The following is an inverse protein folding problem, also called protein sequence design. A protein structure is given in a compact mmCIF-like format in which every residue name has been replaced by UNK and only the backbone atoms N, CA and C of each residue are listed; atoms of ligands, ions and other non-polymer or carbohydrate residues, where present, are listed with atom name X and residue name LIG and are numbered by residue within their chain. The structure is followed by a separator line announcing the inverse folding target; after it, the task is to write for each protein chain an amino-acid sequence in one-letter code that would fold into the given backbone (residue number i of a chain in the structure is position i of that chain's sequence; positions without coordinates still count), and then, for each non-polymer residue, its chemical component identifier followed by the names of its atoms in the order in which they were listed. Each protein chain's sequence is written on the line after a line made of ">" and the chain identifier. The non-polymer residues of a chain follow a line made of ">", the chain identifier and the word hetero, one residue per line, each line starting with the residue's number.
data_IF_728909846290
#
_entry.id   IF_728909846290
#
_cell.length_a   1.000
_cell.length_b   1.000
_cell.length_c   1.000
_cell.angle_alpha   90.00
_cell.angle_beta   90.00
_cell.angle_gamma   90.00
#
_symmetry.space_group_name_H-M   'P 1'
#
loop_
_entity.id
_entity.type
_entity.pdbx_description
1 polymer ?
#
# COMPACT_ATOMS: atom_id res chain seq x y z
N UNK A 1 7.69 -9.82 19.40
CA UNK A 1 8.05 -8.43 19.99
C UNK A 1 9.51 -8.52 20.69
N UNK A 2 9.75 -7.12 21.09
CA UNK A 2 10.96 -7.35 20.97
C UNK A 2 11.28 -7.17 23.24
N UNK A 3 9.88 -6.61 23.52
CA UNK A 3 9.82 -6.11 24.75
C UNK A 3 8.14 -6.68 25.44
N UNK A 4 7.53 -6.91 25.96
CA UNK A 4 6.21 -6.55 26.25
C UNK A 4 5.63 -5.41 26.42
N UNK A 5 4.62 -5.45 25.23
CA UNK A 5 3.74 -4.05 25.10
C UNK A 5 2.68 -3.81 25.64
N UNK A 6 2.02 -2.88 26.09
CA UNK A 6 0.73 -2.49 26.41
C UNK A 6 -0.03 -1.47 25.56
N UNK A 7 -1.03 -2.21 24.13
CA UNK A 7 -1.94 -1.34 23.22
C UNK A 7 -3.21 -1.44 23.58
N UNK A 8 -3.38 0.26 23.73
CA UNK A 8 -4.59 0.53 23.93
C UNK A 8 -5.15 0.53 25.65
N UNK A 9 -3.89 0.31 26.61
CA UNK A 9 -4.31 0.44 28.23
C UNK A 9 -5.03 -1.11 28.51
N UNK A 10 -5.52 -1.89 27.38
CA UNK A 10 -6.06 -3.32 27.32
C UNK A 10 -5.39 -4.23 26.93
N UNK A 11 -4.85 -4.35 26.21
CA UNK A 11 -3.71 -5.55 25.52
C UNK A 11 -2.72 -5.45 25.72
N UNK A 12 -2.26 -6.84 26.21
CA UNK A 12 -0.78 -7.11 26.34
C UNK A 12 -0.21 -8.03 25.45
N UNK A 13 0.58 -7.90 24.73
CA UNK A 13 1.68 -8.05 23.81
C UNK A 13 2.85 -8.88 24.53
N UNK A 14 3.15 -10.09 24.57
CA UNK A 14 4.17 -10.15 25.49
C UNK A 14 5.38 -10.32 24.41
N UNK A 15 6.93 -10.21 25.19
CA UNK A 15 8.00 -10.31 24.37
C UNK A 15 8.03 -11.26 23.34
N UNK A 16 8.74 -11.52 22.66
CA UNK A 16 8.80 -12.59 21.23
C UNK A 16 7.39 -12.82 20.58
N UNK A 17 6.24 -12.33 20.84
CA UNK A 17 4.79 -12.57 20.35
C UNK A 17 4.84 -12.29 18.58
N UNK A 18 4.46 -13.01 18.04
CA UNK A 18 4.34 -12.39 16.30
C UNK A 18 3.15 -11.72 16.52
N UNK A 19 3.51 -10.44 15.76
CA UNK A 19 2.16 -9.69 15.35
C UNK A 19 2.16 -9.17 13.97
N UNK A 20 0.67 -9.37 13.13
CA UNK A 20 0.51 -9.53 11.79
C UNK A 20 -0.26 -8.19 11.60
N UNK A 21 0.10 -7.60 10.65
CA UNK A 21 -0.75 -6.04 10.28
C UNK A 21 -1.27 -6.67 9.14
N UNK A 22 -2.43 -6.32 8.92
CA UNK A 22 -3.20 -7.03 7.64
C UNK A 22 -3.41 -5.50 6.89
N UNK A 23 -2.56 -5.61 6.24
CA UNK A 23 -2.28 -4.49 5.13
C UNK A 23 -3.15 -4.46 3.81
N UNK A 24 -3.44 -5.25 3.47
CA UNK A 24 -5.01 -5.14 2.28
C UNK A 24 -6.19 -5.07 3.02
N UNK A 25 -6.38 -5.45 4.76
CA UNK A 25 -7.41 -4.78 4.97
C UNK A 25 -7.48 -3.60 5.29
N UNK A 26 -6.62 -2.99 5.52
CA UNK A 26 -6.18 -1.16 6.07
C UNK A 26 -6.48 -0.78 4.72
N UNK A 27 -5.55 -0.60 3.25
CA UNK A 27 -5.83 -0.15 1.98
C UNK A 27 -7.41 -0.52 1.35
N UNK A 28 -8.07 -1.41 2.15
CA UNK A 28 -9.40 -1.46 1.65
C UNK A 28 -10.21 -1.05 2.64
N UNK A 29 -10.35 -0.14 4.43
CA UNK A 29 -11.15 0.66 4.87
C UNK A 29 -12.02 1.19 4.72
N UNK A 30 -13.25 1.19 4.41
CA UNK A 30 -13.94 2.21 3.75
C UNK A 30 -14.08 3.75 4.87
N UNK A 31 -13.48 3.39 6.44
CA UNK A 31 -13.14 4.52 7.20
C UNK A 31 -12.39 5.83 6.49
N UNK A 32 -11.10 5.02 6.07
CA UNK A 32 -10.28 5.58 5.57
C UNK A 32 -10.42 6.03 4.38
N UNK A 33 -10.37 5.32 3.33
CA UNK A 33 -10.95 5.14 2.07
C UNK A 33 -12.23 5.57 1.34
N UNK A 34 -12.65 6.70 0.56
CA UNK A 34 -13.88 6.85 -0.02
C UNK A 34 -13.96 5.62 -1.20
N UNK A 35 -14.79 4.71 -1.75
CA UNK A 35 -14.89 4.11 -2.50
C UNK A 35 -13.34 2.94 -2.57
N UNK A 36 -13.64 2.35 -1.46
CA UNK A 36 -11.64 1.68 -1.39
C UNK A 36 -11.85 0.43 -2.39
N UNK A 37 -11.96 -0.03 -3.14
CA UNK A 37 -12.36 -0.92 -4.61
C UNK A 37 -12.12 -0.19 -5.55
N UNK A 38 -12.70 0.95 -5.81
CA UNK A 38 -12.43 1.71 -6.92
C UNK A 38 -11.63 2.24 -7.70
N UNK A 39 -10.26 2.12 -8.48
CA UNK A 39 -9.37 2.56 -9.09
C UNK A 39 -9.21 3.91 -9.58
N UNK A 40 -9.10 4.59 -8.36
CA UNK A 40 -8.78 6.36 -8.60
C UNK A 40 -7.65 6.69 -7.86
N UNK A 41 -6.69 6.74 -9.02
CA UNK A 41 -5.38 7.84 -8.50
C UNK A 41 -5.46 8.90 -7.84
N UNK A 42 -6.51 9.88 -8.64
CA UNK A 42 -6.61 11.18 -8.02
C UNK A 42 -6.56 11.31 -6.98
N UNK A 43 -7.39 10.44 -5.63
CA UNK A 43 -7.41 10.52 -4.21
C UNK A 43 -6.09 11.06 -3.66
N UNK A 44 -4.44 10.50 -4.59
CA UNK A 44 -2.98 10.52 -4.28
C UNK A 44 -2.82 12.16 -4.60
N UNK A 45 -3.89 13.29 -5.35
CA UNK A 45 -3.63 13.78 -5.62
C UNK A 45 -4.09 15.11 -4.92
N UNK A 46 -5.13 15.21 -4.00
CA UNK A 46 -5.98 15.85 -3.44
C UNK A 46 -5.36 16.83 -2.24
N UNK A 47 -4.52 16.25 -1.68
CA UNK A 47 -4.08 16.94 -0.29
C UNK A 47 -3.25 18.20 -0.38
N UNK A 48 -4.29 19.51 -0.11
CA UNK A 48 -4.06 20.77 -0.43
C UNK A 48 -2.83 21.55 -0.39
N UNK A 49 -1.61 21.04 -1.36
CA UNK A 49 -0.57 21.27 -1.11
C UNK A 49 0.73 20.77 -0.30
N UNK A 50 0.40 19.54 -0.32
CA UNK A 50 1.40 18.35 -0.01
C UNK A 50 1.62 16.85 -0.62
N UNK A 51 2.33 16.41 -1.01
CA UNK A 51 2.24 15.08 -1.38
C UNK A 51 1.94 13.90 -0.30
N UNK A 52 1.11 12.94 -0.94
CA UNK A 52 0.65 12.15 -0.35
C UNK A 52 1.92 11.35 0.29
N UNK A 53 1.80 10.86 1.60
CA UNK A 53 2.71 10.58 2.60
C UNK A 53 2.45 8.75 2.60
N UNK A 54 3.18 8.63 1.59
CA UNK A 54 3.39 6.34 1.70
C UNK A 54 4.24 5.97 2.60
N UNK A 55 4.36 6.86 3.27
CA UNK A 55 5.76 6.45 4.46
C UNK A 55 4.71 6.35 5.76
N UNK A 56 4.18 6.75 5.92
CA UNK A 56 3.63 6.83 7.41
C UNK A 56 4.04 7.60 8.33
N UNK A 57 4.85 8.34 8.01
CA UNK A 57 5.31 9.22 9.12
C UNK A 57 4.08 10.57 9.68
N UNK A 58 3.02 10.90 8.56
CA UNK A 58 2.24 11.83 9.59
C UNK A 58 1.10 11.24 9.82
N UNK A 59 0.62 9.98 9.21
CA UNK A 59 -0.73 9.17 9.31
C UNK A 59 -0.37 8.05 8.25
N UNK A 60 -0.75 6.61 9.35
CA UNK A 60 -0.74 5.27 8.52
C UNK A 60 -1.96 5.19 8.04
N UNK A 61 -2.34 5.72 6.54
CA UNK A 61 -3.66 5.42 5.83
C UNK A 61 -3.34 3.89 5.10
N UNK A 62 -1.83 3.98 4.46
CA UNK A 62 -1.74 2.28 3.99
C UNK A 62 -0.47 1.70 4.22
N UNK A 63 0.30 0.81 3.78
CA UNK A 63 1.76 0.30 4.18
C UNK A 63 2.31 -0.27 3.21
N UNK A 64 2.01 0.07 2.00
CA UNK A 64 2.41 -0.93 0.56
C UNK A 64 3.76 -1.24 0.98
N UNK A 65 5.10 -0.10 1.71
CA UNK A 65 6.40 -0.48 2.17
C UNK A 65 6.62 -0.90 3.61
N UNK A 66 5.37 -0.87 4.31
CA UNK A 66 5.67 -1.11 5.81
C UNK A 66 5.67 0.74 6.54
N UNK A 67 6.07 0.71 7.88
CA UNK A 67 6.54 1.92 8.51
C UNK A 67 7.39 1.52 9.13
N UNK A 68 7.66 3.03 9.74
CA UNK A 68 8.98 3.23 11.14
C UNK A 68 10.03 2.15 11.16
N UNK A 69 10.91 1.93 12.17
CA UNK A 69 11.94 1.51 11.83
C UNK A 69 12.54 0.25 11.12
N UNK A 70 11.07 -0.39 10.87
CA UNK A 70 11.52 -1.48 9.63
C UNK A 70 11.15 -1.59 8.09
N UNK A 71 10.39 -0.10 8.09
CA UNK A 71 10.03 -0.14 6.61
C UNK A 71 10.92 -0.74 5.73
N UNK A 72 10.77 -0.97 4.15
CA UNK A 72 11.31 -1.42 2.99
C UNK A 72 12.67 -0.47 3.02
N UNK A 73 13.40 -0.63 3.12
CA UNK A 73 14.84 -0.33 2.95
C UNK A 73 14.65 -0.36 1.01
N UNK A 74 14.13 -0.93 0.32
CA UNK A 74 14.10 -0.73 -1.19
C UNK A 74 13.41 0.60 -1.71
N UNK A 75 12.27 1.15 -0.79
CA UNK A 75 11.10 2.11 -0.96
C UNK A 75 11.56 2.67 -2.14
N UNK A 76 12.50 3.92 -1.82
CA UNK A 76 12.79 4.89 -2.92
C UNK A 76 13.14 4.39 -4.46
N UNK A 77 13.87 3.61 -4.21
CA UNK A 77 14.66 2.46 -5.27
C UNK A 77 13.02 2.02 -6.35
N UNK A 78 12.67 0.89 -5.53
CA UNK A 78 11.38 0.82 -6.33
C UNK A 78 9.99 2.29 -6.82
N UNK A 79 10.10 3.28 -6.02
CA UNK A 79 9.37 4.28 -6.62
C UNK A 79 9.98 4.80 -7.96
N UNK A 80 11.57 5.05 -7.57
CA UNK A 80 11.78 5.39 -9.23
C UNK A 80 12.03 4.61 -10.50
N UNK A 81 11.93 3.57 -9.64
CA UNK A 81 11.95 2.57 -10.76
C UNK A 81 10.06 2.15 -11.60
N UNK A 82 9.33 2.33 -10.47
CA UNK A 82 7.66 2.41 -10.66
C UNK A 82 7.59 3.71 -11.88
N UNK A 83 7.97 4.65 -11.30
CA UNK A 83 7.50 5.91 -11.95
C UNK A 83 8.32 6.12 -13.41
N UNK A 84 9.67 5.59 -13.34
CA UNK A 84 10.43 5.63 -14.63
C UNK A 84 9.72 4.79 -15.57
N UNK A 85 9.22 3.59 -15.60
CA UNK A 85 8.61 2.07 -16.18
C UNK A 85 7.58 2.92 -17.04
N UNK A 86 6.60 3.51 -15.53
CA UNK A 86 4.60 3.62 -16.23
C UNK A 86 4.78 4.35 -16.81
N UNK A 87 6.20 6.00 -16.39
CA UNK A 87 5.92 6.94 -17.55
C UNK A 87 6.62 6.61 -18.57
N UNK A 88 7.69 5.55 -19.05
CA UNK A 88 7.64 4.83 -20.62
C UNK A 88 6.69 4.46 -21.44
N UNK A 89 5.84 3.54 -20.39
CA UNK A 89 4.72 2.78 -21.18
C UNK A 89 3.81 3.69 -21.46
N UNK A 90 3.60 4.67 -20.80
CA UNK A 90 2.68 5.73 -21.70
C UNK A 90 2.88 6.70 -22.23
N UNK A 91 4.59 7.09 -22.83
CA UNK A 91 4.90 7.51 -23.36
C UNK A 91 4.91 6.85 -24.92
N UNK A 92 5.41 5.64 -25.06
CA UNK A 92 5.49 5.01 -26.16
C UNK A 92 4.66 3.83 -26.56
N UNK A 93 3.76 3.98 -25.68
CA UNK A 93 2.52 2.84 -26.49
C UNK A 93 1.10 3.22 -25.61
N UNK A 94 0.02 2.97 -26.84
CA UNK A 94 -0.89 2.95 -26.44
C UNK A 94 -1.56 1.79 -26.31
N UNK A 95 -2.18 1.46 -25.43
CA UNK A 95 -2.73 0.17 -24.55
C UNK A 95 -4.18 0.07 -24.91
N UNK A 96 -4.51 -1.06 -25.69
CA UNK A 96 -6.09 -2.02 -25.83
C UNK A 96 -6.02 -3.08 -25.42
N UNK A 97 -6.74 -3.64 -24.99
CA UNK A 97 -7.02 -5.44 -24.67
C UNK A 97 -7.28 -5.69 -26.32
N UNK A 98 -6.91 -6.87 -26.27
CA UNK A 98 -7.14 -7.16 -27.59
C UNK A 98 -8.75 -7.58 -27.99
N UNK A 99 -9.25 -7.46 -29.35
CA UNK A 99 -10.29 -7.83 -29.88
C UNK A 99 -10.94 -8.20 -29.33
N UNK A 100 -12.24 -8.84 -28.68
CA UNK A 100 -12.62 -10.12 -28.28
C UNK A 100 -12.09 -10.73 -26.98
N UNK A 101 -11.10 -10.14 -26.32
CA UNK A 101 -10.53 -10.65 -24.79
C UNK A 101 -10.77 -9.41 -24.05
N UNK A 102 -11.14 -10.31 -23.16
CA UNK A 102 -11.60 -9.00 -21.43
C UNK A 102 -10.29 -9.14 -20.85
N UNK A 103 -9.81 -8.55 -20.13
CA UNK A 103 -8.48 -8.49 -19.13
C UNK A 103 -9.13 -8.74 -17.93
N UNK A 104 -8.57 -10.37 -17.45
CA UNK A 104 -8.86 -10.57 -15.98
C UNK A 104 -8.18 -10.03 -15.32
N UNK A 105 -8.85 -9.44 -14.02
CA UNK A 105 -8.34 -8.51 -13.19
C UNK A 105 -8.23 -9.37 -12.06
N UNK A 106 -8.97 -10.37 -11.54
CA UNK A 106 -9.09 -10.98 -10.15
C UNK A 106 -7.82 -11.43 -9.63
N UNK A 107 -7.33 -10.99 -8.58
CA UNK A 107 -6.62 -11.12 -7.59
C UNK A 107 -6.27 -12.96 -7.67
N UNK A 108 -4.87 -12.74 -7.52
CA UNK A 108 -4.60 -14.77 -6.99
C UNK A 108 -3.61 -14.34 -6.15
N UNK A 109 -4.58 -14.80 -4.78
CA UNK A 109 -3.52 -14.59 -3.23
C UNK A 109 -2.82 -16.13 -3.59
N UNK A 110 -1.71 -15.53 -3.74
CA UNK A 110 -0.52 -16.83 -2.79
C UNK A 110 0.32 -16.17 -1.38
N UNK A 111 -0.30 -16.71 -0.47
CA UNK A 111 0.25 -17.00 0.59
C UNK A 111 1.46 -17.77 1.39
N UNK A 112 2.59 -16.92 1.04
CA UNK A 112 3.89 -17.98 1.53
C UNK A 112 3.76 -18.93 2.42
N UNK A 113 3.68 -19.73 1.58
CA UNK A 113 3.78 -21.51 3.20
C UNK A 113 5.14 -21.14 4.02
#
# INVERSE_FOLDING_TARGET
>A
MTEDFVLDDKYVIPKDESVNFMAADMDWDPKVWEDPMGFQPERFLNDHDRDFDITGSREIKMMPFGAGRRICTGFGLAMLHLEYFVANLVWNFKWKAVDGDEVDLTEKQKLPL
#
